data_IF_292453269804
#
_entry.id   IF_292453269804
#
_cell.length_a   1.000
_cell.length_b   1.000
_cell.length_c   1.000
_cell.angle_alpha   90.00
_cell.angle_beta   90.00
_cell.angle_gamma   90.00
#
_symmetry.space_group_name_H-M   'P 1'
#
loop_
_entity.id
_entity.type
_entity.pdbx_description
1 polymer ?
#
# COMPACT_ATOMS: atom_id res chain seq x y z
N UNK A 1 -0.47 -23.65 1.99
CA UNK A 1 -0.25 -22.19 1.08
C UNK A 1 -0.43 -21.17 2.20
N UNK A 2 -0.02 -20.45 2.86
CA UNK A 2 -0.20 -19.66 3.60
C UNK A 2 -0.16 -18.37 2.62
N UNK A 3 -1.14 -17.57 2.59
CA UNK A 3 -1.49 -16.00 1.34
C UNK A 3 -2.38 -16.31 0.28
N UNK A 4 -3.50 -15.42 0.31
CA UNK A 4 -4.54 -15.29 -1.01
C UNK A 4 -3.79 -15.27 -1.54
N UNK A 5 -4.81 -16.12 -2.98
CA UNK A 5 -4.10 -15.72 -4.39
C UNK A 5 -3.88 -14.30 -4.55
N UNK A 6 -2.77 -14.17 -5.88
CA UNK A 6 -2.05 -12.36 -5.59
C UNK A 6 -3.16 -11.27 -6.51
N UNK A 7 -4.17 -12.29 -7.27
CA UNK A 7 -5.00 -11.43 -7.97
C UNK A 7 -6.32 -10.90 -6.76
N UNK A 8 -6.59 -11.92 -5.67
CA UNK A 8 -7.47 -11.22 -4.33
C UNK A 8 -6.93 -11.05 -3.48
N UNK A 9 -5.67 -9.90 -3.47
CA UNK A 9 -5.14 -9.06 -2.81
C UNK A 9 -5.06 -7.63 -2.91
N UNK A 10 -4.96 -6.89 -2.27
CA UNK A 10 -5.07 -5.22 -2.70
C UNK A 10 -4.27 -4.86 -3.48
N UNK A 11 -2.98 -5.01 -3.56
CA UNK A 11 -2.04 -4.86 -4.68
C UNK A 11 -2.13 -6.01 -5.71
N UNK A 12 -3.16 -6.78 -5.65
CA UNK A 12 -3.49 -7.33 -7.24
C UNK A 12 -4.79 -6.61 -7.67
N UNK A 13 -5.54 -5.82 -6.99
CA UNK A 13 -6.22 -5.08 -7.21
C UNK A 13 -6.12 -4.27 -7.97
N UNK A 14 -5.33 -3.38 -7.23
CA UNK A 14 -4.65 -2.34 -7.91
C UNK A 14 -4.19 -2.30 -8.48
N UNK A 15 -3.23 -3.38 -9.33
CA UNK A 15 -2.84 -4.14 -10.37
C UNK A 15 -3.98 -3.78 -11.59
N UNK A 16 -4.33 -4.69 -11.40
CA UNK A 16 -5.66 -5.00 -12.34
C UNK A 16 -6.38 -3.99 -12.96
N UNK A 17 -6.55 -2.94 -11.70
CA UNK A 17 -7.30 -1.89 -12.13
C UNK A 17 -6.46 -0.70 -12.66
N UNK A 18 -5.42 -0.53 -12.41
CA UNK A 18 -4.30 0.59 -13.03
C UNK A 18 -3.56 -0.02 -13.68
N UNK A 19 -2.70 -0.91 -13.47
CA UNK A 19 -1.90 -1.01 -14.74
C UNK A 19 -0.94 -1.10 -13.22
N UNK A 20 1.09 -1.64 -14.08
CA UNK A 20 2.14 -1.82 -13.06
C UNK A 20 2.17 -0.58 -13.40
N UNK A 21 2.56 -0.41 -11.34
CA UNK A 21 3.57 1.42 -11.21
C UNK A 21 4.56 1.70 -11.83
N UNK A 22 4.61 2.95 -12.02
CA UNK A 22 5.89 3.87 -12.82
C UNK A 22 7.46 3.44 -11.61
N UNK A 23 6.56 3.36 -10.38
CA UNK A 23 8.20 3.31 -9.53
C UNK A 23 7.22 2.77 -7.97
N UNK A 24 7.89 1.62 -7.51
CA UNK A 24 7.67 1.01 -6.03
C UNK A 24 9.09 1.43 -5.01
N UNK A 25 8.48 1.99 -4.34
CA UNK A 25 9.28 1.61 -3.05
C UNK A 25 8.79 1.27 -1.90
N UNK A 26 9.97 0.26 -1.60
CA UNK A 26 9.52 -0.88 -0.56
C UNK A 26 10.26 -0.40 0.90
N UNK A 27 10.01 -0.15 1.78
CA UNK A 27 9.97 0.36 3.22
C UNK A 27 10.07 -0.90 3.82
N UNK A 28 11.35 -1.23 4.90
CA UNK A 28 11.08 -2.47 5.84
C UNK A 28 10.79 -1.92 6.67
N UNK A 29 10.68 -2.88 7.72
CA UNK A 29 10.07 -2.91 9.33
C UNK A 29 11.56 -1.70 10.32
N UNK A 30 10.95 -0.64 10.64
CA UNK A 30 11.70 -0.40 11.62
C UNK A 30 11.48 -0.58 12.74
N UNK A 31 12.11 -0.28 14.12
CA UNK A 31 11.56 0.33 15.03
C UNK A 31 10.31 0.86 15.59
N UNK A 32 9.91 1.82 14.72
CA UNK A 32 8.42 2.84 14.95
C UNK A 32 7.82 2.17 13.85
N UNK A 33 7.82 1.62 12.62
CA UNK A 33 7.17 1.33 11.40
C UNK A 33 7.21 0.42 11.09
N UNK A 34 6.02 -0.42 10.82
CA UNK A 34 5.89 -1.70 10.25
C UNK A 34 6.02 -1.59 8.65
N UNK A 35 6.52 -2.86 7.98
CA UNK A 35 7.07 -2.42 6.82
C UNK A 35 5.85 -1.88 5.76
N UNK A 36 6.17 -0.97 4.87
CA UNK A 36 4.93 -0.63 3.44
C UNK A 36 5.75 -0.53 2.71
N UNK A 37 4.71 -0.38 1.18
CA UNK A 37 4.90 -0.33 -0.29
C UNK A 37 4.31 1.02 -0.23
N UNK A 38 4.89 1.95 -1.26
CA UNK A 38 4.38 2.98 -1.60
C UNK A 38 4.86 2.69 -3.77
N UNK A 39 3.56 2.58 -3.74
CA UNK A 39 3.07 2.37 -5.87
C UNK A 39 2.66 3.71 -6.23
N UNK A 40 3.67 4.55 -6.91
CA UNK A 40 3.36 5.71 -7.85
C UNK A 40 2.90 5.34 -9.09
N UNK A 41 1.97 6.22 -9.81
CA UNK A 41 1.38 6.19 -10.92
C UNK A 41 1.68 8.27 -11.36
N UNK A 42 2.69 8.68 -11.97
CA UNK A 42 3.37 9.62 -12.50
C UNK A 42 2.30 10.51 -13.44
N UNK A 43 1.29 9.76 -14.54
CA UNK A 43 0.42 9.81 -15.54
C UNK A 43 -0.67 9.27 -15.00
N UNK A 44 -1.30 9.10 -13.54
CA UNK A 44 -2.56 8.65 -13.31
C UNK A 44 -3.08 9.70 -12.43
N UNK A 45 -4.52 10.37 -13.44
CA UNK A 45 -4.74 11.83 -12.74
C UNK A 45 -3.64 12.81 -11.85
N UNK A 46 -2.28 13.15 -13.00
CA UNK A 46 -1.55 14.19 -12.32
C UNK A 46 -0.89 13.79 -11.15
N UNK A 47 -0.59 12.50 -10.76
CA UNK A 47 0.28 12.10 -10.30
C UNK A 47 -0.49 11.29 -8.66
N UNK A 48 -0.38 10.04 -8.74
CA UNK A 48 -1.21 9.10 -7.82
C UNK A 48 -0.06 8.14 -7.19
N UNK A 49 -0.32 7.56 -5.68
CA UNK A 49 0.06 6.87 -5.01
C UNK A 49 -0.90 6.25 -4.40
N UNK A 50 -0.96 5.26 -3.79
CA UNK A 50 -0.80 3.63 -3.47
C UNK A 50 0.07 3.54 -2.08
N UNK A 51 -0.84 3.23 -0.61
CA UNK A 51 0.25 2.59 0.22
C UNK A 51 -0.77 1.59 0.73
N UNK A 52 0.71 0.66 0.91
CA UNK A 52 0.13 -0.66 1.47
C UNK A 52 0.72 -0.89 2.99
N UNK A 53 0.28 -1.76 3.72
CA UNK A 53 1.43 -1.85 4.98
C UNK A 53 0.65 -3.72 5.09
N UNK A 54 2.00 -3.97 5.11
CA UNK A 54 2.27 -5.24 6.20
C UNK A 54 1.76 -5.53 7.98
N UNK A 55 0.80 -5.48 7.77
CA UNK A 55 -0.07 -5.14 9.24
C UNK A 55 0.35 -6.40 10.35
N UNK A 56 0.27 -7.42 9.52
CA UNK A 56 0.65 -8.63 10.09
C UNK A 56 1.72 -9.71 10.16
N UNK A 57 2.83 -8.99 9.50
CA UNK A 57 4.18 -9.47 9.54
C UNK A 57 4.42 -10.63 8.50
N UNK A 58 2.86 -11.09 8.04
CA UNK A 58 2.99 -11.96 6.99
C UNK A 58 3.19 -12.19 5.38
N UNK A 59 3.83 -10.96 5.05
CA UNK A 59 3.40 -10.53 3.99
C UNK A 59 1.71 -9.97 2.93
N UNK A 60 0.89 -10.13 3.99
CA UNK A 60 -0.10 -9.51 3.32
C UNK A 60 -0.42 -7.95 3.44
N UNK A 61 0.09 -7.28 2.71
CA UNK A 61 -0.19 -5.76 2.50
C UNK A 61 -1.66 -5.58 1.72
N UNK A 62 -2.23 -4.64 2.52
CA UNK A 62 -3.07 -4.13 2.91
C UNK A 62 -3.45 -2.70 2.47
N UNK A 63 -4.43 -2.10 1.50
CA UNK A 63 -4.24 -0.82 0.87
C UNK A 63 -4.63 0.01 1.92
N UNK A 64 -3.73 0.92 2.78
CA UNK A 64 -3.98 1.78 4.00
C UNK A 64 -4.37 3.46 3.58
N UNK A 65 -3.80 3.89 2.22
CA UNK A 65 -3.91 5.15 1.62
C UNK A 65 -3.99 5.20 -0.04
N UNK A 66 -4.51 5.70 -0.62
CA UNK A 66 -4.28 6.18 -1.77
C UNK A 66 -4.91 7.96 -2.00
N UNK A 67 -4.05 8.57 -3.02
CA UNK A 67 -5.19 10.03 -3.47
C UNK A 67 -5.40 9.86 -4.22
N UNK A 68 -5.57 8.73 -5.17
CA UNK A 68 -6.82 8.29 -6.46
C UNK A 68 -7.98 8.36 -6.26
N UNK A 69 -9.15 9.28 -7.30
CA UNK A 69 -10.39 9.25 -7.13
C UNK A 69 -10.98 8.18 -7.07
N UNK A 70 -11.95 8.19 -5.91
CA UNK A 70 -12.58 6.63 -5.62
C UNK A 70 -12.03 5.90 -4.89
N UNK A 71 -11.01 6.06 -4.21
CA UNK A 71 -10.23 4.89 -3.43
C UNK A 71 -9.70 5.43 -2.07
N UNK A 72 -9.24 4.40 -1.16
CA UNK A 72 -9.39 5.09 0.30
C UNK A 72 -8.23 5.75 0.74
N UNK A 73 -8.84 7.00 1.08
CA UNK A 73 -7.55 7.91 1.34
C UNK A 73 -7.73 8.01 2.93
N UNK A 74 -6.26 8.50 3.79
CA UNK A 74 -6.21 8.09 5.14
C UNK A 74 -4.71 8.80 5.39
N UNK A 75 -4.57 10.60 5.21
CA UNK A 75 -3.48 11.57 5.57
C UNK A 75 -3.03 10.75 6.25
N UNK A 76 -3.73 10.07 7.56
CA UNK A 76 -2.43 9.75 8.22
C UNK A 76 -1.97 8.42 8.75
N UNK A 77 -2.15 7.41 7.60
CA UNK A 77 -2.25 5.91 7.80
C UNK A 77 -0.80 6.13 8.03
N UNK A 78 0.15 6.43 8.60
CA UNK A 78 1.60 6.10 8.86
C UNK A 78 1.52 5.89 10.45
N UNK A 79 0.67 7.06 11.49
CA UNK A 79 0.43 6.73 12.37
C UNK A 79 -0.65 6.27 12.89
N UNK A 80 -1.78 5.94 12.12
CA UNK A 80 -2.73 4.95 12.53
C UNK A 80 -2.91 3.54 12.06
N UNK A 81 -2.15 2.74 10.99
CA UNK A 81 -1.77 1.86 10.63
C UNK A 81 -0.05 1.31 10.22
N UNK A 82 0.62 2.50 10.33
CA UNK A 82 2.27 1.98 10.06
C UNK A 82 2.84 1.92 11.82
N UNK A 83 2.18 2.55 12.30
CA UNK A 83 3.18 2.85 13.73
C UNK A 83 2.94 1.87 14.69
N UNK A 84 4.41 1.24 15.05
CA UNK A 84 4.24 0.66 16.25
C UNK A 84 3.96 1.25 17.93
N UNK A 85 4.77 2.59 17.49
CA UNK A 85 4.23 3.60 19.13
C UNK A 85 3.00 4.14 18.92
N UNK A 86 2.08 3.45 20.33
CA UNK A 86 1.09 3.99 20.01
C UNK A 86 0.84 5.44 21.45
#
# INVERSE_FOLDING_TARGET
>A
RLGKDGWKTDRGRVMMIYGEPDFIDQIPSSAETKPYEVWAFDNLEGGVEFVFVDASGIREYVLVHSNALGEHRNEDWLRTRASILR
#
